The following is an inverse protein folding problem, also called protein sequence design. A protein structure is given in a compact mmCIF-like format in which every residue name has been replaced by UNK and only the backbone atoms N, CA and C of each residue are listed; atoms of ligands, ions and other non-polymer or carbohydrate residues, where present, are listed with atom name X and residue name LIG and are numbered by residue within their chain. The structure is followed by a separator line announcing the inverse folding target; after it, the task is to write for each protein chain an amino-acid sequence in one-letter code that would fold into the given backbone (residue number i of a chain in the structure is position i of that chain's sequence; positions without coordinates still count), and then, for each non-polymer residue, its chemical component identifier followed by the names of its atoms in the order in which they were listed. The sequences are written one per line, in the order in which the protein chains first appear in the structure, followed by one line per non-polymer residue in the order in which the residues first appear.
data_IF_120643989598
#
_entry.id   IF_120643989598
#
_cell.length_a   1.000
_cell.length_b   1.000
_cell.length_c   1.000
_cell.angle_alpha   90.00
_cell.angle_beta   90.00
_cell.angle_gamma   90.00
#
_symmetry.space_group_name_H-M   'P 1'
#
loop_
_entity.id
_entity.type
_entity.pdbx_description
1 polymer ?
#
# COMPACT_ATOMS: atom_id res chain seq x y z
N UNK A 1 -29.89 -5.52 25.75
CA UNK A 1 -30.15 -5.16 24.30
C UNK A 1 -30.30 -4.09 23.82
N UNK A 2 -29.44 -3.25 22.74
CA UNK A 2 -28.04 -3.94 22.23
C UNK A 2 -27.17 -2.40 21.83
N UNK A 3 -25.47 -3.45 22.36
CA UNK A 3 -24.65 -2.63 22.23
C UNK A 3 -24.60 -1.47 20.54
N UNK A 4 -24.47 0.07 20.82
CA UNK A 4 -23.89 0.35 19.59
C UNK A 4 -22.85 0.45 19.50
N UNK A 5 -22.06 -0.10 18.28
CA UNK A 5 -20.75 -0.19 18.51
C UNK A 5 -19.88 1.19 17.79
N UNK A 6 -19.19 1.51 18.63
CA UNK A 6 -18.16 2.88 18.08
C UNK A 6 -17.96 2.77 17.12
N UNK A 7 -18.43 4.01 16.10
CA UNK A 7 -18.24 3.98 15.20
C UNK A 7 -16.83 4.71 15.28
N UNK A 8 -15.49 3.80 15.06
CA UNK A 8 -14.31 4.45 15.51
C UNK A 8 -13.97 4.81 14.01
N UNK A 9 -14.12 6.72 14.12
CA UNK A 9 -13.56 7.52 13.49
C UNK A 9 -12.23 7.30 13.36
N UNK A 10 -11.69 6.62 12.55
CA UNK A 10 -9.82 6.91 11.73
C UNK A 10 -9.98 8.26 11.29
N UNK A 11 -9.81 9.19 12.37
CA UNK A 11 -8.92 10.18 12.02
C UNK A 11 -7.78 9.91 11.85
N UNK A 12 -7.26 9.38 10.51
CA UNK A 12 -5.78 9.99 10.09
C UNK A 12 -5.31 10.65 9.51
N UNK A 13 -3.95 11.55 9.79
CA UNK A 13 -3.93 13.23 9.14
C UNK A 13 -3.79 13.17 7.66
N UNK A 14 -4.22 14.37 7.39
CA UNK A 14 -3.64 15.04 6.21
C UNK A 14 -2.71 15.35 6.65
N UNK A 15 -1.50 14.81 6.52
CA UNK A 15 -0.45 15.49 7.22
C UNK A 15 0.33 16.43 5.94
N UNK A 16 0.58 17.53 5.80
CA UNK A 16 0.96 18.41 4.45
C UNK A 16 2.44 18.12 4.62
N UNK A 17 2.72 17.36 3.34
CA UNK A 17 4.25 17.22 2.91
C UNK A 17 3.81 17.32 1.63
N UNK A 18 5.13 18.13 1.00
CA UNK A 18 6.18 18.04 -0.03
C UNK A 18 5.74 17.81 -1.23
N UNK A 19 5.70 18.77 -2.21
CA UNK A 19 5.17 18.47 -3.59
C UNK A 19 6.47 17.89 -4.54
N UNK A 20 6.29 16.70 -4.11
CA UNK A 20 6.68 15.63 -5.70
C UNK A 20 5.98 16.01 -6.37
N UNK A 21 6.60 16.37 -7.83
CA UNK A 21 5.97 16.56 -8.99
C UNK A 21 6.05 14.80 -9.30
N UNK A 22 5.10 14.41 -9.52
CA UNK A 22 4.80 13.05 -9.90
C UNK A 22 4.32 12.13 -9.24
N UNK A 23 3.45 10.68 -10.12
CA UNK A 23 3.02 9.67 -9.00
C UNK A 23 3.91 8.89 -7.82
N UNK A 24 3.11 9.57 -6.66
CA UNK A 24 3.94 9.38 -5.46
C UNK A 24 2.96 8.41 -4.74
N UNK A 25 3.58 7.96 -3.66
CA UNK A 25 2.92 6.42 -2.73
C UNK A 25 2.91 7.17 -1.52
N UNK A 26 2.07 7.34 -1.00
CA UNK A 26 1.93 7.32 0.52
C UNK A 26 1.94 6.35 1.33
N UNK A 27 2.54 5.79 1.31
CA UNK A 27 2.81 4.03 2.18
C UNK A 27 2.27 4.54 3.50
N UNK A 28 2.03 2.84 4.33
CA UNK A 28 2.41 3.55 6.06
C UNK A 28 3.74 3.94 6.10
N UNK A 29 3.90 4.69 7.36
CA UNK A 29 5.14 4.84 7.46
C UNK A 29 6.17 4.18 7.40
N UNK A 30 7.87 4.77 6.89
CA UNK A 30 8.78 3.99 7.13
C UNK A 30 8.81 3.35 8.52
N UNK A 31 9.15 2.03 8.73
CA UNK A 31 8.77 0.94 10.08
C UNK A 31 7.69 0.60 10.74
N UNK A 32 6.31 0.97 9.91
CA UNK A 32 5.31 0.73 10.12
C UNK A 32 5.32 -0.88 10.29
N UNK A 33 4.60 -1.63 10.93
CA UNK A 33 4.59 -3.03 10.87
C UNK A 33 2.99 -3.30 10.42
N UNK A 34 3.06 -4.06 9.26
CA UNK A 34 1.63 -4.46 8.77
C UNK A 34 1.28 -6.02 9.31
N UNK A 35 0.24 -6.54 9.63
CA UNK A 35 -0.67 -7.88 10.23
C UNK A 35 -1.19 -8.31 8.99
N UNK A 36 -0.35 -8.76 7.89
CA UNK A 36 -1.37 -8.83 6.83
C UNK A 36 -1.99 -10.02 6.94
N UNK A 37 -2.41 -10.59 7.84
CA UNK A 37 -3.34 -11.84 7.72
C UNK A 37 -4.98 -11.16 8.65
N UNK A 38 -4.41 -10.29 9.47
CA UNK A 38 -5.64 -9.24 10.36
C UNK A 38 -6.20 -8.01 9.41
N UNK A 39 -5.16 -7.26 9.44
CA UNK A 39 -5.45 -6.14 9.28
C UNK A 39 -5.43 -5.62 7.58
N UNK A 40 -6.51 -4.79 7.48
CA UNK A 40 -6.76 -3.96 5.47
C UNK A 40 -5.35 -2.83 6.07
N UNK A 41 -4.94 -2.86 4.64
CA UNK A 41 -3.55 -1.92 3.96
C UNK A 41 -4.13 -0.80 3.89
N UNK A 42 -4.65 0.61 4.36
CA UNK A 42 -4.57 1.82 3.30
C UNK A 42 -3.44 2.24 2.94
N UNK A 43 -3.34 2.37 1.57
CA UNK A 43 -2.30 2.78 0.04
C UNK A 43 -2.94 4.12 0.13
N UNK A 44 -2.42 5.07 -0.25
CA UNK A 44 -2.41 6.25 -1.08
C UNK A 44 -1.75 6.87 -1.85
N UNK A 45 -2.12 7.97 -3.16
CA UNK A 45 -1.11 8.08 -3.81
C UNK A 45 -1.20 10.00 -4.01
N UNK A 46 -0.82 10.73 -4.84
CA UNK A 46 -0.75 11.87 -5.69
C UNK A 46 -1.28 10.99 -6.98
N UNK A 47 -1.97 12.27 -7.78
CA UNK A 47 -2.40 11.67 -9.20
C UNK A 47 -2.40 13.11 -9.89
N UNK A 48 -1.86 13.32 -11.44
CA UNK A 48 -2.31 14.51 -11.98
C UNK A 48 -2.55 13.84 -13.43
N UNK A 49 -3.07 14.56 -14.75
CA UNK A 49 -3.59 13.99 -15.66
C UNK A 49 -2.59 13.58 -16.91
N UNK A 50 -1.18 13.46 -16.08
CA UNK A 50 -0.02 13.11 -17.11
C UNK A 50 0.49 12.11 -16.58
N UNK A 51 -0.12 11.39 -15.50
CA UNK A 51 0.00 10.00 -15.29
C UNK A 51 -0.64 8.77 -15.61
N UNK A 52 0.35 7.63 -15.19
CA UNK A 52 -0.26 6.39 -15.75
C UNK A 52 -2.35 6.20 -15.42
N UNK A 53 -2.91 5.99 -16.62
CA UNK A 53 -4.51 6.16 -15.92
C UNK A 53 -4.64 5.33 -15.59
N UNK A 54 -4.49 3.96 -15.21
CA UNK A 54 -4.00 2.57 -14.45
C UNK A 54 -2.72 1.97 -13.99
N UNK A 55 -2.52 1.57 -12.88
CA UNK A 55 -1.62 0.49 -12.97
C UNK A 55 -1.37 -0.59 -11.63
N UNK A 56 -0.92 -1.26 -11.03
CA UNK A 56 -1.08 -2.44 -10.47
C UNK A 56 -0.05 -2.25 -9.10
N UNK A 57 -1.03 -2.72 -7.68
CA UNK A 57 -0.49 -2.48 -6.56
C UNK A 57 0.49 -4.07 -6.36
N UNK A 58 1.74 -3.83 -6.51
CA UNK A 58 2.63 -4.70 -5.74
C UNK A 58 3.02 -4.63 -4.88
N UNK A 59 3.72 -5.81 -3.65
CA UNK A 59 4.30 -5.80 -2.48
C UNK A 59 5.88 -6.74 -2.81
N UNK A 60 6.75 -6.01 -2.72
CA UNK A 60 8.17 -6.29 -3.40
C UNK A 60 8.88 -6.20 -1.81
N UNK A 61 9.91 -7.47 -1.56
CA UNK A 61 11.21 -7.28 -0.68
C UNK A 61 12.05 -6.92 -1.20
N UNK A 62 13.04 -5.84 -1.11
CA UNK A 62 14.52 -5.46 -1.33
C UNK A 62 15.53 -6.24 -1.25
N UNK A 63 15.04 -7.53 0.03
CA UNK A 63 16.74 -7.63 0.66
C UNK A 63 16.47 -9.61 -0.47
N UNK A 64 14.94 -10.10 -0.42
CA UNK A 64 14.64 -11.40 -1.14
C UNK A 64 14.87 -11.32 -2.63
N UNK A 65 14.51 -10.16 -3.43
CA UNK A 65 13.65 -9.84 -4.52
C UNK A 65 12.59 -10.56 -4.88
N UNK A 66 11.93 -10.77 -3.91
CA UNK A 66 10.37 -11.38 -3.91
C UNK A 66 9.42 -10.07 -4.32
N UNK A 67 8.93 -10.24 -5.59
CA UNK A 67 7.77 -9.15 -6.13
C UNK A 67 6.50 -10.07 -6.16
N UNK A 68 4.93 -9.93 -5.89
CA UNK A 68 3.42 -10.46 -5.51
C UNK A 68 2.89 -9.58 -6.02
N UNK A 69 2.04 -9.19 -7.39
CA UNK A 69 1.13 -8.33 -7.50
C UNK A 69 -0.01 -8.76 -6.61
N UNK A 70 -0.30 -7.79 -6.22
CA UNK A 70 -1.91 -7.98 -5.28
C UNK A 70 -3.24 -7.29 -5.58
N UNK A 71 -3.44 -6.35 -6.00
CA UNK A 71 -4.30 -5.44 -7.22
C UNK A 71 -3.70 -5.29 -8.95
N UNK A 72 -4.76 -5.23 -9.99
CA UNK A 72 -4.50 -5.14 -10.83
C UNK A 72 -5.32 -4.37 -11.48
N UNK A 73 -5.24 -3.48 -12.28
CA UNK A 73 -5.78 -2.61 -12.84
C UNK A 73 -6.30 -1.31 -12.38
N UNK A 74 -5.64 -0.89 -11.32
CA UNK A 74 -6.31 0.00 -10.13
C UNK A 74 -6.41 1.73 -10.60
N UNK A 75 -7.14 2.17 -11.06
CA UNK A 75 -7.25 3.53 -11.69
C UNK A 75 -6.26 4.49 -11.14
N UNK A 76 -6.02 5.67 -11.17
CA UNK A 76 -4.69 6.26 -10.46
C UNK A 76 -6.04 7.52 -10.29
N UNK A 77 -6.96 7.74 -10.86
CA UNK A 77 -7.69 8.89 -10.14
C UNK A 77 -8.46 8.79 -9.08
N UNK A 78 -8.50 7.49 -8.84
CA UNK A 78 -8.97 7.26 -7.29
C UNK A 78 -8.15 7.45 -5.83
N UNK A 79 -6.81 7.77 -6.03
CA UNK A 79 -5.94 8.24 -5.14
C UNK A 79 -5.87 7.38 -3.48
N UNK A 80 -6.27 6.06 -4.00
CA UNK A 80 -6.05 5.78 -2.55
C UNK A 80 -6.84 4.30 -3.00
N UNK A 81 -5.96 3.03 -2.61
CA UNK A 81 -6.80 1.93 -2.23
C UNK A 81 -6.86 1.14 -0.61
N UNK A 82 -7.65 0.26 -0.70
CA UNK A 82 -7.87 -0.70 0.65
C UNK A 82 -7.21 -1.59 0.24
N UNK A 83 -5.71 -2.16 0.65
CA UNK A 83 -5.59 -3.56 -0.04
C UNK A 83 -6.18 -4.55 1.23
N UNK A 84 -7.30 -5.34 1.03
CA UNK A 84 -7.41 -6.74 1.86
C UNK A 84 -6.41 -7.14 2.77
N UNK A 85 -6.61 -7.87 3.96
CA UNK A 85 -5.53 -8.66 4.32
C UNK A 85 -5.62 -9.80 3.23
N UNK A 86 -3.66 -9.82 3.38
CA UNK A 86 -3.25 -11.44 2.65
C UNK A 86 -2.69 -12.42 3.58
N UNK A 87 -3.12 -12.95 4.05
CA UNK A 87 -3.04 -14.41 5.16
C UNK A 87 -2.01 -15.17 4.35
N UNK A 88 -1.53 -14.53 3.45
CA UNK A 88 -0.24 -15.57 2.60
C UNK A 88 0.80 -15.16 1.80
N UNK A 89 0.82 -13.81 3.00
CA UNK A 89 2.36 -13.09 2.41
C UNK A 89 3.47 -13.60 3.82
N UNK A 90 4.52 -13.29 3.47
CA UNK A 90 5.56 -13.81 4.20
C UNK A 90 6.05 -12.64 4.92
N UNK A 91 6.35 -12.97 6.35
CA UNK A 91 6.80 -12.14 7.37
C UNK A 91 8.23 -11.94 7.14
N UNK A 92 8.16 -10.37 7.21
CA UNK A 92 9.81 -10.19 7.24
C UNK A 92 10.10 -8.45 7.23
N UNK A 93 10.96 -7.83 6.71
CA UNK A 93 11.34 -7.02 7.18
C UNK A 93 11.80 -5.78 5.25
N UNK A 94 11.91 -5.18 5.30
CA UNK A 94 12.28 -4.39 3.96
C UNK A 94 11.24 -4.32 2.58
N UNK A 95 9.93 -4.94 2.89
CA UNK A 95 8.51 -4.46 2.35
C UNK A 95 9.00 -3.38 1.28
N UNK A 96 8.33 -3.49 0.42
CA UNK A 96 7.36 -2.27 -0.35
C UNK A 96 6.75 -2.11 -1.04
N UNK A 97 5.46 -1.29 -1.20
CA UNK A 97 4.51 -0.93 -1.77
C UNK A 97 5.39 -0.16 -3.13
N UNK A 98 5.30 -1.12 -4.48
CA UNK A 98 4.89 -0.93 -5.67
C UNK A 98 4.17 -0.64 -6.72
N UNK A 99 3.76 1.17 -7.29
CA UNK A 99 3.29 0.06 -8.21
C UNK A 99 4.08 0.26 -9.65
N UNK A 100 3.11 -0.54 -10.41
CA UNK A 100 3.81 -1.41 -11.68
C UNK A 100 2.69 -1.40 -12.66
N UNK A 101 3.28 -1.33 -14.08
CA UNK A 101 2.64 -0.97 -15.11
C UNK A 101 1.85 -3.25 -15.25
N UNK A 102 0.91 -2.92 -16.02
CA UNK A 102 0.75 -4.72 -16.54
C UNK A 102 2.02 -5.27 -17.23
N UNK A 103 3.04 -4.36 -17.36
CA UNK A 103 4.13 -5.50 -18.34
C UNK A 103 5.35 -5.44 -17.32
N UNK A 104 5.14 -4.61 -16.48
CA UNK A 104 6.37 -4.76 -14.94
C UNK A 104 7.21 -3.68 -14.73
N UNK A 105 6.93 -2.64 -16.07
CA UNK A 105 7.20 -1.08 -15.33
C UNK A 105 7.38 -0.39 -14.07
N UNK A 106 8.05 -0.19 -13.37
CA UNK A 106 7.98 0.87 -11.87
C UNK A 106 7.54 2.32 -12.11
N UNK A 107 6.28 2.26 -11.55
CA UNK A 107 6.07 3.85 -12.10
C UNK A 107 6.16 4.44 -10.49
N UNK A 108 5.99 3.94 -9.57
CA UNK A 108 6.39 4.45 -8.04
C UNK A 108 7.07 3.36 -6.92
N UNK A 109 7.16 3.72 -6.16
CA UNK A 109 7.79 3.14 -4.74
C UNK A 109 7.84 3.65 -3.34
N UNK A 110 6.84 2.78 -2.30
CA UNK A 110 7.12 3.18 -0.88
C UNK A 110 8.60 3.23 -0.10
N UNK A 111 8.34 3.76 0.86
CA UNK A 111 9.23 3.61 1.71
C UNK A 111 9.30 1.90 2.40
N UNK A 112 10.20 1.29 3.03
CA UNK A 112 10.46 0.13 4.12
C UNK A 112 9.55 -0.24 4.97
N UNK A 113 8.59 -0.81 5.23
CA UNK A 113 8.02 -1.30 5.97
C UNK A 113 8.03 -3.12 6.85
N UNK A 114 7.59 -3.14 7.36
CA UNK A 114 7.12 -4.87 8.26
C UNK A 114 6.36 -5.20 7.82
N UNK A 115 6.06 -6.75 7.45
CA UNK A 115 5.50 -7.55 7.38
C UNK A 115 5.47 -8.52 7.99
N UNK A 116 4.02 -8.66 8.75
CA UNK A 116 4.23 -10.25 9.97
C UNK A 116 2.46 -10.95 9.48
N UNK A 117 2.79 -12.15 9.36
CA UNK A 117 1.62 -13.33 8.79
C UNK A 117 1.96 -14.33 10.59
N UNK A 118 0.79 -14.73 10.98
CA UNK A 118 0.18 -15.05 12.52
C UNK A 118 0.75 -16.34 11.72
N UNK A 119 0.94 -16.57 10.91
CA UNK A 119 1.47 -18.35 10.31
C UNK A 119 2.92 -18.54 10.57
N UNK A 120 3.83 -17.79 11.10
CA UNK A 120 4.78 -18.04 11.57
C UNK A 120 4.84 -18.12 13.46
#
# INVERSE_FOLDING_TARGET
MRYFKAISLVMACISLFGNCIGFGINPPPKGYTWKSDDETLQIGWTYDKTDPPNFDIAIKNDNTGFQRVLQTNVQSSTRSYLLPAEPNLESGTTFRVAFVSEVGFLFAQSDTFKIVSSNE
#
